data_IF_947955567335
#
_entry.id   IF_947955567335
#
_cell.length_a   1.000
_cell.length_b   1.000
_cell.length_c   1.000
_cell.angle_alpha   90.00
_cell.angle_beta   90.00
_cell.angle_gamma   90.00
#
_symmetry.space_group_name_H-M   'P 1'
#
loop_
_entity.id
_entity.type
_entity.pdbx_description
1 polymer ?
#
# COMPACT_ATOMS: atom_id res chain seq x y z
N UNK A 1 -6.46 -2.40 9.26
CA UNK A 1 -5.66 -1.14 9.73
C UNK A 1 -4.06 -2.25 10.12
N UNK A 2 -3.59 -2.52 11.41
CA UNK A 2 -2.77 -3.05 12.22
C UNK A 2 -1.97 -3.41 11.17
N UNK A 3 -2.16 -5.06 10.47
CA UNK A 3 -1.46 -5.54 9.18
C UNK A 3 -0.56 -4.33 8.53
N UNK A 4 -1.37 -3.57 7.88
CA UNK A 4 -0.13 -2.45 6.95
C UNK A 4 0.49 -1.39 7.27
N UNK A 5 0.62 -0.90 9.32
CA UNK A 5 1.36 -0.27 9.50
C UNK A 5 2.42 -1.22 9.88
N UNK A 6 2.26 -2.52 10.14
CA UNK A 6 3.30 -3.39 10.03
C UNK A 6 4.08 -3.51 9.45
N UNK A 7 3.39 -3.90 7.84
CA UNK A 7 4.13 -4.13 6.98
C UNK A 7 4.89 -2.39 6.20
N UNK A 8 4.23 -1.37 6.79
CA UNK A 8 5.02 -0.69 6.57
C UNK A 8 6.10 -0.14 6.75
N UNK A 9 6.43 -0.26 8.19
CA UNK A 9 7.60 -0.08 9.08
C UNK A 9 8.40 -1.32 8.48
N UNK A 10 8.15 -2.07 8.64
CA UNK A 10 9.03 -3.29 7.77
C UNK A 10 10.09 -2.93 6.63
N UNK A 11 9.06 -2.25 5.88
CA UNK A 11 9.48 -2.00 4.08
C UNK A 11 10.44 -0.33 4.56
N UNK A 12 9.93 0.26 5.82
CA UNK A 12 10.53 1.09 5.77
C UNK A 12 12.06 0.72 6.07
N UNK A 13 12.20 0.31 7.39
CA UNK A 13 13.54 -0.27 7.84
C UNK A 13 14.35 -1.44 6.88
N UNK A 14 13.40 -2.20 6.04
CA UNK A 14 14.10 -3.07 4.93
C UNK A 14 14.56 -1.79 3.57
N UNK A 15 14.30 -0.60 3.34
CA UNK A 15 14.93 0.33 2.95
C UNK A 15 16.16 0.67 3.37
N UNK A 16 16.14 0.93 4.90
CA UNK A 16 17.21 1.55 5.31
C UNK A 16 18.48 0.69 5.01
N UNK A 17 18.03 -0.48 5.85
CA UNK A 17 19.07 -1.81 5.70
C UNK A 17 19.41 -1.67 4.00
N UNK A 18 18.83 -1.94 3.04
CA UNK A 18 19.24 -1.80 1.78
C UNK A 18 20.39 -0.56 1.25
N UNK A 19 19.83 0.61 1.81
CA UNK A 19 20.89 1.49 1.36
C UNK A 19 22.27 1.75 2.16
N UNK A 20 21.99 0.93 3.28
CA UNK A 20 23.55 0.77 3.80
C UNK A 20 24.04 -0.65 3.59
N UNK A 21 24.10 -1.31 2.38
CA UNK A 21 24.57 -2.55 1.73
C UNK A 21 24.00 -4.05 2.50
N UNK A 22 22.73 -3.70 3.80
CA UNK A 22 22.50 -4.78 5.11
C UNK A 22 21.66 -6.17 4.24
N UNK A 23 21.56 -6.26 3.48
CA UNK A 23 20.52 -6.72 2.36
C UNK A 23 20.18 -8.20 3.15
N UNK A 24 21.04 -8.95 4.06
CA UNK A 24 20.35 -10.09 4.88
C UNK A 24 19.41 -9.83 5.83
N UNK A 25 19.92 -8.53 6.49
CA UNK A 25 19.27 -8.08 7.56
C UNK A 25 17.69 -7.18 7.29
N UNK A 26 17.94 -7.00 5.96
CA UNK A 26 16.83 -6.20 5.44
C UNK A 26 15.95 -7.79 5.07
N UNK A 27 16.21 -8.97 4.25
CA UNK A 27 15.30 -9.82 4.55
C UNK A 27 14.74 -10.49 5.42
N UNK A 28 15.78 -10.27 6.72
CA UNK A 28 14.52 -10.81 8.08
C UNK A 28 13.72 -10.12 8.48
N UNK A 29 14.04 -8.74 8.35
CA UNK A 29 12.82 -7.63 8.67
C UNK A 29 11.72 -8.33 7.91
N UNK A 30 12.00 -8.40 6.72
CA UNK A 30 10.70 -8.68 5.92
C UNK A 30 10.20 -10.45 6.21
N UNK A 31 10.77 -11.23 6.76
CA UNK A 31 10.85 -12.53 6.93
C UNK A 31 9.77 -12.49 8.36
N UNK A 32 10.43 -11.65 9.10
CA UNK A 32 9.67 -11.87 10.20
C UNK A 32 8.64 -11.19 10.27
N UNK A 33 8.16 -10.47 9.56
CA UNK A 33 6.81 -9.57 9.06
C UNK A 33 5.85 -10.88 8.48
N UNK A 34 6.64 -11.50 7.05
CA UNK A 34 5.64 -12.63 6.85
C UNK A 34 5.19 -13.92 7.49
N UNK A 35 6.35 -14.13 8.97
CA UNK A 35 5.86 -14.90 10.00
C UNK A 35 4.69 -14.50 10.86
N UNK A 36 4.74 -13.35 11.24
CA UNK A 36 3.49 -12.57 11.68
C UNK A 36 2.22 -12.42 11.43
N UNK A 37 2.33 -11.98 9.80
CA UNK A 37 1.23 -12.22 8.78
C UNK A 37 0.58 -13.68 8.94
N UNK A 38 1.29 -14.73 8.89
CA UNK A 38 0.95 -16.06 9.13
C UNK A 38 0.77 -16.69 10.38
N UNK A 39 0.86 -16.17 11.22
CA UNK A 39 0.44 -16.28 12.55
C UNK A 39 -1.16 -15.72 13.19
N UNK A 40 -0.96 -14.92 12.24
CA UNK A 40 -2.74 -13.77 12.58
C UNK A 40 -3.47 -15.40 12.00
N UNK A 41 -4.57 -15.45 12.88
CA UNK A 41 -5.49 -16.33 12.65
C UNK A 41 -6.49 -15.76 11.88
N UNK A 42 -6.69 -14.65 11.14
CA UNK A 42 -8.07 -14.03 10.34
C UNK A 42 -6.93 -13.71 9.04
N UNK A 43 -6.93 -15.22 8.13
CA UNK A 43 -6.31 -15.11 6.74
C UNK A 43 -7.72 -14.64 6.29
N UNK A 44 -7.50 -13.06 5.77
CA UNK A 44 -8.18 -12.70 5.24
C UNK A 44 -7.54 -11.92 3.74
N UNK A 45 -8.36 -11.96 2.52
CA UNK A 45 -8.10 -11.39 1.42
C UNK A 45 -6.93 -10.05 1.45
N UNK A 46 -6.86 -9.73 2.45
CA UNK A 46 -5.66 -8.22 2.99
C UNK A 46 -4.58 -9.30 3.10
N UNK A 47 -4.45 -10.05 4.41
CA UNK A 47 -3.32 -10.11 4.64
C UNK A 47 -2.84 -11.35 3.32
N UNK A 48 -3.27 -12.02 2.53
CA UNK A 48 -2.57 -12.34 1.49
C UNK A 48 -2.04 -11.61 0.45
N UNK A 49 -2.50 -10.52 0.23
CA UNK A 49 -1.87 -9.57 -0.51
C UNK A 49 -0.85 -8.78 0.27
N UNK A 50 -0.61 -8.49 1.18
CA UNK A 50 0.41 -8.38 2.04
C UNK A 50 1.62 -8.91 2.04
N UNK A 51 1.06 -10.04 2.20
CA UNK A 51 2.39 -11.27 2.16
C UNK A 51 3.26 -11.90 1.05
N UNK A 52 2.06 -11.38 -0.22
CA UNK A 52 2.79 -11.36 -1.65
C UNK A 52 3.59 -10.17 -2.07
N UNK A 53 3.57 -9.14 -1.26
CA UNK A 53 4.04 -7.56 -1.34
C UNK A 53 5.52 -8.08 -0.46
N UNK A 54 5.56 -8.78 0.51
CA UNK A 54 6.65 -8.45 1.74
C UNK A 54 7.41 -9.60 0.98
N UNK A 55 6.88 -10.97 0.13
CA UNK A 55 7.87 -11.70 -0.75
C UNK A 55 8.28 -11.18 -1.75
N UNK A 56 7.70 -10.22 -2.67
CA UNK A 56 8.31 -9.45 -3.65
C UNK A 56 9.36 -8.24 -3.03
N UNK A 57 8.94 -7.79 -1.93
CA UNK A 57 10.00 -7.20 -1.93
C UNK A 57 11.37 -7.66 -1.25
N UNK A 58 11.30 -8.81 -1.02
CA UNK A 58 12.24 -9.70 -0.38
C UNK A 58 13.08 -10.21 -1.35
N UNK A 59 12.64 -10.74 -2.51
CA UNK A 59 13.20 -10.83 -4.00
C UNK A 59 13.57 -9.92 -4.23
N UNK A 60 13.70 -8.17 -4.51
CA UNK A 60 14.27 -7.45 -4.75
C UNK A 60 15.03 -6.73 -3.49
N UNK A 61 15.30 -7.25 -2.88
CA UNK A 61 16.54 -7.26 -1.29
C UNK A 61 17.29 -8.70 -1.05
N UNK A 62 17.33 -9.09 -2.09
CA UNK A 62 17.87 -10.65 -2.50
C UNK A 62 19.43 -10.55 -2.77
N UNK A 63 19.50 -9.68 -3.53
CA UNK A 63 21.30 -9.01 -3.93
C UNK A 63 20.93 -7.56 -3.85
N UNK A 64 22.47 -7.27 -4.26
CA UNK A 64 23.02 -5.57 -4.54
C UNK A 64 22.75 -5.26 -6.35
N UNK A 65 22.48 -6.09 -7.05
CA UNK A 65 22.06 -6.24 -7.82
C UNK A 65 21.20 -5.95 -8.47
N UNK A 66 19.74 -6.58 -7.72
CA UNK A 66 18.45 -6.57 -7.57
C UNK A 66 18.05 -5.29 -7.28
N UNK A 67 18.79 -4.73 -6.49
CA UNK A 67 18.41 -3.55 -5.63
C UNK A 67 18.69 -2.59 -6.48
N UNK A 68 19.66 -2.42 -6.77
CA UNK A 68 20.57 -1.28 -7.88
C UNK A 68 19.15 -1.62 -9.19
N UNK A 69 19.12 -2.17 -9.68
CA UNK A 69 18.22 -3.17 -11.13
C UNK A 69 17.20 -2.39 -10.45
N UNK A 70 16.21 -1.65 -9.96
CA UNK A 70 15.09 -0.91 -9.43
C UNK A 70 14.70 -1.78 -8.66
N UNK A 71 14.98 -2.75 -8.04
CA UNK A 71 14.37 -3.17 -6.70
C UNK A 71 14.11 -1.98 -5.51
N UNK A 72 15.02 -1.02 -5.44
CA UNK A 72 15.13 0.09 -4.54
C UNK A 72 13.56 0.58 -5.20
N UNK A 73 13.35 1.35 -5.77
CA UNK A 73 12.05 1.83 -6.33
C UNK A 73 11.09 1.10 -6.26
N UNK A 74 10.61 -0.16 -6.70
CA UNK A 74 9.93 -0.89 -6.62
C UNK A 74 9.34 -1.18 -4.41
N UNK A 75 10.23 -1.42 -4.01
CA UNK A 75 10.17 -1.08 -2.51
C UNK A 75 9.79 0.20 -2.02
N UNK A 76 10.04 1.01 -2.51
CA UNK A 76 9.66 2.36 -1.94
C UNK A 76 8.39 2.85 -2.42
N UNK A 77 7.97 2.41 -3.30
CA UNK A 77 6.74 2.62 -4.28
C UNK A 77 5.62 2.02 -3.54
N UNK A 78 6.01 0.81 -2.99
CA UNK A 78 5.05 -0.57 -2.18
C UNK A 78 4.78 0.33 -0.88
N UNK A 79 5.95 1.04 0.00
CA UNK A 79 5.94 1.76 1.31
C UNK A 79 5.18 3.06 1.38
N UNK A 80 5.01 3.82 -0.05
CA UNK A 80 4.33 5.07 -0.34
C UNK A 80 2.54 4.36 -0.42
N UNK A 81 2.39 3.72 -1.44
CA UNK A 81 1.02 2.88 -1.64
C UNK A 81 0.69 1.97 -0.69
N UNK A 82 1.20 1.37 0.18
CA UNK A 82 0.39 1.04 1.87
C UNK A 82 0.26 1.91 2.98
N UNK A 83 1.38 3.72 2.53
CA UNK A 83 1.58 4.72 3.30
C UNK A 83 0.14 5.15 3.17
N UNK A 84 -0.49 5.23 1.73
CA UNK A 84 -1.88 6.03 0.81
C UNK A 84 -2.44 5.39 1.65
N UNK A 85 -2.77 3.77 1.40
CA UNK A 85 -4.08 2.99 1.71
C UNK A 85 -4.18 3.67 3.12
N UNK A 86 -3.47 3.74 4.21
CA UNK A 86 -3.83 3.95 5.55
C UNK A 86 -4.66 5.38 5.79
N UNK A 87 -3.83 6.18 4.18
CA UNK A 87 -5.18 7.33 4.56
C UNK A 87 -6.54 7.08 3.91
N UNK A 88 -6.44 6.75 2.72
CA UNK A 88 -7.88 6.33 2.09
C UNK A 88 -8.66 5.33 2.22
N UNK A 89 -8.65 4.40 3.75
CA UNK A 89 -9.53 3.67 4.42
C UNK A 89 -10.72 4.07 5.03
N UNK A 90 -11.13 5.26 4.33
CA UNK A 90 -12.28 5.70 4.65
C UNK A 90 -13.05 6.43 4.00
N UNK A 91 -12.93 6.10 2.75
CA UNK A 91 -13.50 6.76 1.43
C UNK A 91 -14.06 5.15 0.68
N UNK A 92 -15.24 4.36 1.20
CA UNK A 92 -16.24 4.23 0.54
C UNK A 92 -16.15 5.19 -0.87
N UNK A 93 -16.40 4.89 -2.16
CA UNK A 93 -16.41 5.36 -3.33
C UNK A 93 -17.40 6.25 -3.17
N UNK A 94 -17.98 7.62 -2.12
CA UNK A 94 -18.73 8.56 -2.05
C UNK A 94 -18.11 9.48 -3.28
N UNK A 95 -19.13 8.81 -4.56
CA UNK A 95 -19.58 10.05 -5.35
C UNK A 95 -18.40 11.17 -5.80
N UNK A 96 -17.95 10.94 -7.17
CA UNK A 96 -17.48 12.29 -8.07
C UNK A 96 -18.74 12.87 -7.85
N UNK A 97 -19.01 13.81 -6.75
CA UNK A 97 -20.19 14.96 -6.85
C UNK A 97 -19.42 15.64 -6.77
N UNK A 98 -18.61 16.22 -8.09
CA UNK A 98 -17.77 17.58 -8.02
C UNK A 98 -18.76 18.65 -8.60
N UNK A 99 -19.82 18.12 -8.93
CA UNK A 99 -20.93 18.89 -9.70
C UNK A 99 -22.25 19.65 -8.75
N UNK A 100 -22.22 18.69 -7.59
CA UNK A 100 -23.64 18.72 -6.93
C UNK A 100 -23.08 20.26 -5.40
N UNK A 101 -21.80 20.46 -5.34
CA UNK A 101 -21.24 21.56 -4.42
C UNK A 101 -21.81 23.08 -5.08
N UNK A 102 -21.84 22.95 -6.64
CA UNK A 102 -21.99 24.25 -7.26
C UNK A 102 -22.90 24.06 -7.99
N UNK A 103 -23.95 23.30 -7.74
CA UNK A 103 -24.99 23.51 -8.61
C UNK A 103 -26.38 24.08 -7.78
N UNK A 104 -26.92 25.30 -7.74
CA UNK A 104 -28.42 26.09 -6.88
C UNK A 104 -29.18 25.62 -6.98
N UNK A 105 -29.95 25.15 -6.40
CA UNK A 105 -31.34 24.36 -6.48
C UNK A 105 -32.20 24.76 -7.52
N UNK A 106 -32.08 26.10 -8.51
CA UNK A 106 -32.61 26.45 -9.70
C UNK A 106 -31.98 25.47 -10.88
N UNK A 107 -30.75 25.30 -10.78
CA UNK A 107 -29.61 24.98 -11.79
C UNK A 107 -29.75 23.20 -11.58
N UNK A 108 -30.28 22.37 -10.55
CA UNK A 108 -30.95 20.92 -10.45
C UNK A 108 -31.86 20.69 -11.03
N UNK A 109 -32.97 21.47 -10.90
CA UNK A 109 -34.27 21.03 -11.45
C UNK A 109 -34.20 21.06 -12.77
N UNK A 110 -33.15 22.24 -13.31
CA UNK A 110 -33.36 22.26 -14.86
C UNK A 110 -32.46 21.47 -15.27
N UNK A 111 -32.02 20.26 -15.25
CA UNK A 111 -30.93 19.35 -15.47
C UNK A 111 -31.76 18.18 -15.31
N UNK A 112 -32.58 17.89 -14.33
CA UNK A 112 -33.53 16.74 -14.01
C UNK A 112 -34.21 17.01 -15.22
N UNK A 113 -35.32 17.83 -15.40
CA UNK A 113 -36.15 18.45 -16.95
C UNK A 113 -35.78 17.84 -17.99
N UNK A 114 -34.80 18.05 -18.45
CA UNK A 114 -33.88 17.69 -19.39
C UNK A 114 -33.84 16.33 -19.87
N UNK A 115 -34.18 15.23 -19.13
CA UNK A 115 -33.84 13.82 -18.89
C UNK A 115 -34.64 12.84 -19.40
N UNK A 116 -36.29 13.60 -20.02
CA UNK A 116 -37.64 13.01 -20.35
C UNK A 116 -37.54 13.40 -21.88
#
# INVERSE_FOLDING_TARGET
QRQRVEVTDALEAAIRHGEEGRFGFAQEVLQKTADRLKQDTSETKLSRALMSEVEDAQSRLSSAEEWQQGGRAEVTDAMWMHRGERCTTTVESRNKCSKSLYATRAQTETISRSQL
#
